data_IF_441999435841
#
_entry.id   IF_441999435841
#
_cell.length_a   1.000
_cell.length_b   1.000
_cell.length_c   1.000
_cell.angle_alpha   90.00
_cell.angle_beta   90.00
_cell.angle_gamma   90.00
#
_symmetry.space_group_name_H-M   'P 1'
#
loop_
_entity.id
_entity.type
_entity.pdbx_description
1 polymer ?
#
# COMPACT_ATOMS: atom_id res chain seq x y z
N UNK A 1 15.69 15.23 27.96
CA UNK A 1 14.93 15.45 26.72
C UNK A 1 14.52 14.69 25.83
N UNK A 2 13.25 13.77 25.59
CA UNK A 2 12.94 12.83 24.74
C UNK A 2 13.16 13.62 23.67
N UNK A 3 13.85 12.67 22.38
CA UNK A 3 13.81 12.93 20.95
C UNK A 3 12.44 12.89 20.35
N UNK A 4 12.80 14.22 19.67
CA UNK A 4 11.18 14.68 19.05
C UNK A 4 11.27 13.61 18.01
N UNK A 5 10.27 12.84 17.80
CA UNK A 5 9.79 11.57 16.48
C UNK A 5 8.87 13.00 15.69
N UNK A 6 9.13 12.51 14.62
CA UNK A 6 8.55 13.12 13.63
C UNK A 6 8.53 11.85 12.20
N UNK A 7 7.17 12.32 11.68
CA UNK A 7 6.87 11.17 10.64
C UNK A 7 6.48 12.30 9.21
N UNK A 8 6.76 11.90 8.19
CA UNK A 8 6.20 12.06 6.77
C UNK A 8 6.39 11.02 5.97
N UNK A 9 6.03 11.49 5.11
CA UNK A 9 5.57 11.12 3.13
C UNK A 9 6.17 11.65 2.30
N UNK A 10 7.23 11.02 1.86
CA UNK A 10 7.48 11.90 0.33
C UNK A 10 7.43 10.43 -0.65
N UNK A 11 7.43 10.72 -2.06
CA UNK A 11 7.04 10.55 -3.18
C UNK A 11 8.67 9.33 -3.11
N UNK A 12 8.79 8.38 -3.78
CA UNK A 12 10.06 8.00 -4.20
C UNK A 12 10.08 7.51 -5.92
N UNK A 13 11.12 7.79 -6.32
CA UNK A 13 11.16 6.71 -7.63
C UNK A 13 12.30 5.55 -7.51
N UNK A 14 12.96 5.47 -9.27
CA UNK A 14 13.56 4.30 -9.19
C UNK A 14 14.70 4.07 -8.07
N UNK A 15 15.24 5.07 -8.01
CA UNK A 15 16.55 5.24 -7.02
C UNK A 15 16.20 4.71 -5.51
N UNK A 16 14.87 4.77 -5.11
CA UNK A 16 14.42 3.86 -3.48
C UNK A 16 14.38 2.54 -3.79
N UNK A 17 14.21 1.60 -4.91
CA UNK A 17 14.06 0.16 -5.20
C UNK A 17 14.57 -0.50 -4.11
N UNK A 18 16.08 -0.47 -3.88
CA UNK A 18 16.62 -1.32 -3.23
C UNK A 18 16.07 -1.45 -1.76
N UNK A 19 15.78 0.19 -1.04
CA UNK A 19 15.65 0.29 0.28
C UNK A 19 13.92 -0.14 0.38
N UNK A 20 13.00 0.22 -0.69
CA UNK A 20 12.34 -0.58 -0.93
C UNK A 20 11.63 -2.08 -0.33
N UNK A 21 12.56 -2.86 -1.05
CA UNK A 21 12.53 -4.06 -1.08
C UNK A 21 13.17 -4.62 0.63
N UNK A 22 14.29 -3.81 0.57
CA UNK A 22 14.71 -4.47 2.05
C UNK A 22 13.64 -4.18 3.19
N UNK A 23 12.80 -3.26 3.14
CA UNK A 23 11.86 -2.95 3.99
C UNK A 23 10.72 -3.62 3.77
N UNK A 24 9.96 -3.83 2.60
CA UNK A 24 8.91 -4.84 2.11
C UNK A 24 9.21 -6.72 2.73
N UNK A 25 10.45 -6.72 2.43
CA UNK A 25 10.86 -8.61 2.83
C UNK A 25 10.88 -8.24 4.52
N UNK A 26 11.05 -7.13 4.89
CA UNK A 26 10.35 -6.99 6.60
C UNK A 26 9.22 -7.43 7.08
N UNK A 27 8.28 -6.56 6.29
CA UNK A 27 7.19 -6.05 6.66
C UNK A 27 5.99 -7.25 5.74
N UNK A 28 6.03 -7.63 4.61
CA UNK A 28 4.85 -8.34 4.04
C UNK A 28 5.35 -9.81 4.53
N UNK A 29 6.37 -10.60 4.25
CA UNK A 29 6.52 -11.96 5.60
C UNK A 29 5.33 -11.82 6.59
N UNK A 30 5.79 -10.91 7.57
CA UNK A 30 5.31 -10.54 8.90
C UNK A 30 4.09 -10.89 8.64
N UNK A 31 3.11 -10.29 8.11
CA UNK A 31 2.18 -9.47 7.95
C UNK A 31 1.54 -10.66 7.44
N UNK A 32 2.02 -11.33 6.32
CA UNK A 32 0.90 -12.75 5.96
C UNK A 32 1.54 -13.95 6.42
N UNK A 33 2.34 -14.30 7.50
CA UNK A 33 2.81 -15.63 7.82
C UNK A 33 1.63 -16.38 8.51
N UNK A 34 0.84 -16.05 9.15
CA UNK A 34 -0.58 -16.73 9.19
C UNK A 34 -1.70 -16.88 8.33
N UNK A 35 -1.96 -16.29 7.45
CA UNK A 35 -2.45 -16.44 6.34
C UNK A 35 -2.09 -17.22 4.99
N UNK A 36 -0.95 -17.09 4.82
CA UNK A 36 -0.38 -17.75 3.49
C UNK A 36 0.89 -18.59 4.14
N UNK A 37 0.79 -19.95 3.36
CA UNK A 37 2.06 -20.83 3.19
C UNK A 37 3.41 -19.94 2.90
N UNK A 38 4.63 -20.19 3.84
CA UNK A 38 6.32 -19.93 3.02
C UNK A 38 6.54 -19.66 1.86
N UNK A 39 6.01 -20.37 1.12
CA UNK A 39 6.18 -21.34 -0.05
C UNK A 39 5.36 -19.87 -1.47
N UNK A 40 4.00 -19.55 -0.90
CA UNK A 40 3.44 -18.41 -1.55
C UNK A 40 3.53 -17.27 -1.26
N UNK A 41 4.36 -16.60 0.15
CA UNK A 41 5.05 -15.77 0.18
C UNK A 41 6.46 -15.24 -0.39
N UNK A 42 7.11 -16.45 -0.71
CA UNK A 42 8.29 -16.41 -1.52
C UNK A 42 7.67 -15.66 -2.85
N UNK A 43 6.98 -16.83 -3.50
CA UNK A 43 6.64 -16.30 -4.94
C UNK A 43 5.92 -15.30 -5.05
N UNK A 44 4.88 -14.37 -4.50
CA UNK A 44 4.25 -13.13 -3.94
C UNK A 44 5.43 -12.24 -3.75
N UNK A 45 6.36 -12.01 -2.75
CA UNK A 45 7.42 -11.33 -3.07
C UNK A 45 8.12 -11.22 -4.33
N UNK A 46 8.61 -12.01 -4.81
CA UNK A 46 9.63 -12.33 -6.59
C UNK A 46 8.36 -11.51 -7.15
N UNK A 47 7.05 -12.08 -7.11
CA UNK A 47 6.12 -11.51 -8.47
C UNK A 47 6.04 -9.84 -8.19
N UNK A 48 6.00 -9.44 -6.85
CA UNK A 48 5.27 -7.70 -6.68
C UNK A 48 6.51 -7.02 -6.89
N UNK A 49 7.44 -7.81 -5.64
CA UNK A 49 8.76 -6.74 -4.95
C UNK A 49 10.25 -6.86 -5.94
N UNK A 50 10.31 -8.21 -6.99
CA UNK A 50 11.97 -7.96 -7.17
C UNK A 50 12.21 -6.41 -8.17
N UNK A 51 12.59 -6.63 -8.19
CA UNK A 51 13.34 -4.97 -8.84
C UNK A 51 12.83 -5.22 -10.35
N UNK A 52 12.66 -5.49 -10.93
CA UNK A 52 12.16 -6.01 -12.47
C UNK A 52 10.33 -5.66 -12.16
N UNK A 53 10.51 -6.20 -10.99
CA UNK A 53 8.17 -5.86 -11.04
C UNK A 53 8.41 -4.96 -10.79
N UNK A 54 8.62 -4.08 -9.62
CA UNK A 54 9.11 -2.77 -9.15
C UNK A 54 9.31 -1.93 -10.26
N UNK A 55 10.24 -2.00 -11.14
CA UNK A 55 10.74 -1.22 -12.64
C UNK A 55 9.21 -1.03 -13.32
N UNK A 56 8.56 -2.45 -13.78
CA UNK A 56 7.54 -2.47 -15.00
C UNK A 56 6.59 -1.53 -13.39
N UNK A 57 5.97 -2.00 -12.81
CA UNK A 57 4.92 -1.36 -11.90
C UNK A 57 5.24 0.78 -12.31
N UNK A 58 6.36 0.99 -11.47
CA UNK A 58 6.66 2.40 -12.19
C UNK A 58 6.68 2.84 -13.51
N UNK A 59 7.72 2.48 -14.34
CA UNK A 59 7.14 2.56 -15.74
C UNK A 59 5.64 2.30 -16.45
N UNK A 60 5.46 1.32 -16.56
CA UNK A 60 4.59 0.31 -17.40
C UNK A 60 3.15 0.57 -17.16
N UNK A 61 3.05 0.59 -15.63
CA UNK A 61 1.74 0.50 -15.18
C UNK A 61 1.68 1.90 -14.73
N UNK A 62 2.44 3.07 -14.05
CA UNK A 62 1.72 3.50 -13.99
C UNK A 62 1.90 3.97 -12.07
N UNK A 63 2.33 3.21 -11.49
CA UNK A 63 2.57 3.16 -9.65
C UNK A 63 3.25 4.29 -9.56
N UNK A 64 2.68 5.21 -8.75
CA UNK A 64 3.20 6.31 -8.16
C UNK A 64 3.94 5.81 -6.39
N UNK A 65 4.82 5.45 -5.82
CA UNK A 65 5.53 4.99 -4.51
C UNK A 65 5.61 6.07 -4.09
N UNK A 66 5.17 5.48 -2.35
CA UNK A 66 5.95 6.45 -1.20
C UNK A 66 6.36 6.30 0.16
N UNK A 67 7.09 6.66 0.71
CA UNK A 67 7.82 5.78 1.63
C UNK A 67 6.98 6.90 3.07
N UNK A 68 6.97 6.39 4.10
CA UNK A 68 6.52 6.81 5.32
C UNK A 68 7.90 6.85 6.04
N UNK A 69 8.44 7.93 6.48
CA UNK A 69 9.70 8.26 6.79
C UNK A 69 9.55 8.27 8.28
N UNK A 70 10.30 7.80 9.29
CA UNK A 70 9.86 8.50 10.40
C UNK A 70 11.41 8.87 10.63
N UNK A 71 11.82 10.19 11.56
CA UNK A 71 13.09 11.01 11.82
C UNK A 71 13.07 11.11 13.58
N UNK A 72 14.24 10.74 13.84
CA UNK A 72 14.73 10.49 15.43
C UNK A 72 16.08 10.59 15.50
N UNK A 73 16.09 12.14 16.12
CA UNK A 73 17.85 12.28 16.28
C UNK A 73 18.28 13.13 15.05
N UNK A 74 17.59 13.51 13.87
CA UNK A 74 17.86 13.66 12.46
C UNK A 74 18.18 12.74 11.95
N UNK A 75 18.12 11.34 12.22
CA UNK A 75 17.84 9.93 11.64
C UNK A 75 16.98 9.98 10.71
N UNK A 76 16.78 9.96 9.34
CA UNK A 76 15.67 9.80 8.89
C UNK A 76 16.09 7.99 8.43
N UNK A 77 14.52 7.39 8.50
CA UNK A 77 14.53 6.08 8.05
C UNK A 77 12.98 6.03 7.32
N UNK A 78 12.89 5.04 6.51
CA UNK A 78 11.60 4.04 6.06
C UNK A 78 10.92 3.18 6.83
N UNK A 79 9.48 3.42 7.35
CA UNK A 79 9.12 2.78 8.33
C UNK A 79 7.83 2.04 7.77
N UNK A 80 7.48 2.62 6.57
CA UNK A 80 6.45 1.96 5.67
C UNK A 80 6.68 2.90 4.44
N UNK A 81 5.53 2.14 3.89
CA UNK A 81 5.08 2.25 1.98
C UNK A 81 3.67 2.36 1.69
N UNK A 82 3.53 3.09 0.67
CA UNK A 82 2.65 2.93 0.00
C UNK A 82 2.59 3.16 -1.74
N UNK A 83 2.11 2.77 -2.58
CA UNK A 83 1.48 2.97 -3.87
C UNK A 83 0.32 2.85 -4.31
N UNK A 84 -0.01 3.98 -5.09
CA UNK A 84 -1.49 4.06 -5.66
C UNK A 84 -1.17 4.13 -7.62
N UNK A 85 -2.01 3.35 -8.59
CA UNK A 85 -2.22 3.69 -10.01
C UNK A 85 -3.76 3.75 -10.27
N UNK A 86 -3.47 4.69 -11.62
CA UNK A 86 -4.67 4.86 -12.13
C UNK A 86 -5.44 2.93 -12.83
N UNK A 87 -6.67 3.03 -12.29
CA UNK A 87 -7.64 2.29 -12.58
C UNK A 87 -8.45 1.81 -13.52
N UNK A 88 -8.67 3.62 -14.34
CA UNK A 88 -9.81 3.55 -15.33
C UNK A 88 -10.10 5.45 -14.83
N UNK A 89 -11.31 5.41 -16.02
CA UNK A 89 -11.32 6.47 -15.84
C UNK A 89 -11.83 7.19 -13.98
N UNK A 90 -11.51 8.06 -13.74
CA UNK A 90 -11.74 8.90 -12.31
C UNK A 90 -11.49 7.26 -11.26
N UNK A 91 -10.99 6.31 -11.56
CA UNK A 91 -10.78 5.04 -10.38
C UNK A 91 -9.46 5.33 -10.49
N UNK A 92 -8.62 4.87 -9.43
CA UNK A 92 -7.47 4.69 -8.75
C UNK A 92 -7.54 3.33 -7.92
N UNK A 93 -6.24 2.80 -7.92
CA UNK A 93 -5.99 1.46 -6.93
C UNK A 93 -5.13 1.91 -5.94
N UNK A 94 -5.40 1.11 -4.52
CA UNK A 94 -4.56 1.40 -3.68
C UNK A 94 -3.51 -0.14 -4.00
N UNK A 95 -2.36 -0.59 -4.58
CA UNK A 95 -1.72 -1.17 -4.67
C UNK A 95 -1.31 -1.71 -3.11
N UNK A 96 -0.36 -0.96 -2.81
CA UNK A 96 0.19 -1.37 -1.21
C UNK A 96 -0.09 0.15 -0.21
N UNK A 97 -0.14 -0.79 1.29
CA UNK A 97 -0.13 0.24 2.20
C UNK A 97 0.56 -0.45 3.82
N UNK A 98 1.35 -0.73 3.96
CA UNK A 98 1.98 -1.06 5.16
C UNK A 98 2.95 -0.42 5.73
N UNK A 99 3.01 -0.67 6.92
CA UNK A 99 3.97 -0.33 7.92
C UNK A 99 4.46 -1.13 8.99
N UNK A 100 6.03 -0.89 9.32
CA UNK A 100 6.60 -1.62 9.72
C UNK A 100 5.86 -1.97 11.06
N UNK A 101 5.83 -3.23 11.12
CA UNK A 101 5.31 -3.78 12.95
C UNK A 101 5.60 -3.01 14.13
N UNK A 102 6.77 -2.50 14.02
CA UNK A 102 6.92 -1.84 15.50
C UNK A 102 6.43 -0.39 15.46
N UNK A 103 5.75 0.46 14.57
CA UNK A 103 5.04 1.21 14.76
C UNK A 103 3.63 1.20 14.31
N UNK A 104 3.01 -0.11 14.63
CA UNK A 104 1.67 -0.43 14.69
C UNK A 104 1.27 0.31 15.81
N UNK A 105 -0.66 0.81 15.67
CA UNK A 105 -1.23 1.46 16.60
C UNK A 105 -0.82 3.07 16.82
N UNK A 106 -0.16 3.51 16.15
CA UNK A 106 0.35 4.94 16.11
C UNK A 106 -0.49 5.87 15.36
N UNK A 107 -1.80 5.55 14.57
CA UNK A 107 -2.14 6.10 13.73
C UNK A 107 -1.45 6.30 12.13
N UNK A 108 -0.36 5.45 11.62
CA UNK A 108 -0.07 5.93 10.51
C UNK A 108 -0.13 5.15 9.67
N UNK A 109 -0.95 4.40 9.71
CA UNK A 109 -1.95 3.67 8.86
C UNK A 109 -2.78 4.97 7.93
N UNK A 110 -3.48 5.57 8.86
CA UNK A 110 -4.95 6.19 8.69
C UNK A 110 -3.83 7.54 7.32
N UNK A 111 -2.68 7.79 8.78
CA UNK A 111 -1.77 8.99 7.51
C UNK A 111 -1.51 8.66 5.96
N UNK A 112 -1.21 7.58 5.82
CA UNK A 112 -0.87 6.54 4.54
C UNK A 112 -2.09 6.70 3.80
N UNK A 113 -3.12 6.42 4.36
CA UNK A 113 -4.61 6.15 3.44
C UNK A 113 -5.22 7.62 2.89
N UNK A 114 -4.75 8.35 4.36
CA UNK A 114 -5.52 10.09 3.81
C UNK A 114 -4.30 10.62 2.39
N UNK A 115 -3.51 10.00 2.31
CA UNK A 115 -2.19 10.59 0.82
C UNK A 115 -2.98 9.91 0.24
N UNK A 116 -3.38 8.24 0.28
CA UNK A 116 -3.73 8.06 -1.32
C UNK A 116 -5.10 8.62 -1.59
N UNK A 117 -5.62 8.56 -0.74
CA UNK A 117 -7.19 9.19 -0.99
C UNK A 117 -6.40 11.38 -2.18
N UNK A 118 -5.77 11.69 -1.06
CA UNK A 118 -4.98 12.84 -1.98
C UNK A 118 -4.28 12.93 -3.44
N UNK A 119 -3.91 11.50 -3.47
CA UNK A 119 -2.99 11.24 -4.94
C UNK A 119 -4.38 10.88 -5.82
N UNK A 120 -5.06 10.08 -5.31
CA UNK A 120 -6.26 9.97 -6.26
C UNK A 120 -6.59 11.35 -6.85
N UNK A 121 -7.37 12.55 -5.58
CA UNK A 121 -7.95 13.62 -6.10
C UNK A 121 -6.69 14.53 -7.05
N UNK A 122 -5.87 14.56 -6.82
CA UNK A 122 -4.56 14.80 -7.22
C UNK A 122 -4.85 14.79 -9.15
N UNK A 123 -4.64 13.43 -9.13
CA UNK A 123 -4.67 12.58 -10.57
C UNK A 123 -6.07 12.83 -11.10
N UNK A 124 -7.38 12.76 -10.69
CA UNK A 124 -8.51 13.33 -10.77
C UNK A 124 -8.94 14.69 -11.14
N UNK A 125 -7.91 15.44 -10.99
CA UNK A 125 -8.10 16.77 -11.38
C UNK A 125 -9.10 17.78 -9.87
N UNK A 126 -8.94 17.17 -8.79
CA UNK A 126 -10.13 17.46 -8.29
C UNK A 126 -11.35 17.07 -7.97
N UNK A 127 -11.90 16.57 -9.30
CA UNK A 127 -13.44 15.89 -9.74
C UNK A 127 -13.58 14.74 -8.94
N UNK A 128 -14.73 14.61 -8.56
CA UNK A 128 -15.37 13.12 -7.62
C UNK A 128 -14.21 11.97 -8.46
N UNK A 129 -14.36 11.53 -7.71
CA UNK A 129 -13.47 9.55 -8.20
C UNK A 129 -13.29 8.65 -7.05
N UNK A 130 -13.11 7.54 -6.99
CA UNK A 130 -13.11 6.38 -6.56
C UNK A 130 -11.95 5.54 -6.51
N UNK A 131 -11.47 5.36 -5.10
CA UNK A 131 -10.27 4.66 -4.60
C UNK A 131 -10.63 3.22 -4.36
N UNK A 132 -10.06 2.02 -4.68
CA UNK A 132 -10.34 0.93 -4.76
C UNK A 132 -9.03 0.47 -4.21
N UNK A 133 -9.05 -1.27 -3.45
CA UNK A 133 -8.06 -1.97 -3.11
C UNK A 133 -8.47 -3.33 -3.35
N UNK A 134 -7.50 -4.35 -2.96
CA UNK A 134 -7.78 -5.42 -3.00
C UNK A 134 -7.21 -6.10 -1.49
N UNK A 135 -7.89 -6.87 -0.72
CA UNK A 135 -7.49 -7.54 0.47
C UNK A 135 -7.42 -8.69 0.72
N UNK A 136 -7.12 -9.11 1.31
CA UNK A 136 -7.50 -10.79 1.96
C UNK A 136 -8.05 -11.16 2.85
N UNK A 137 -9.12 -12.17 2.50
CA UNK A 137 -10.43 -12.06 3.30
C UNK A 137 -10.12 -12.07 4.78
N UNK A 138 -9.02 -12.73 5.02
CA UNK A 138 -8.29 -13.31 6.44
C UNK A 138 -7.78 -12.22 7.08
N UNK A 139 -7.29 -11.02 5.70
CA UNK A 139 -6.37 -10.13 7.01
C UNK A 139 -7.26 -8.98 7.85
N UNK A 140 -6.66 -8.85 8.95
CA UNK A 140 -7.14 -8.24 9.70
C UNK A 140 -7.55 -6.73 9.61
N UNK A 141 -6.37 -6.12 8.27
CA UNK A 141 -6.91 -5.09 7.43
C UNK A 141 -8.07 -4.78 6.98
N UNK A 142 -8.77 -5.75 6.79
CA UNK A 142 -10.48 -5.58 6.51
C UNK A 142 -11.27 -4.87 7.65
N UNK A 143 -10.82 -5.02 8.65
CA UNK A 143 -11.24 -4.50 9.62
C UNK A 143 -11.41 -2.69 9.79
N UNK A 144 -9.22 -2.42 9.52
CA UNK A 144 -9.17 -1.06 9.40
C UNK A 144 -9.58 -0.36 7.95
N UNK A 145 -9.66 -0.77 6.88
CA UNK A 145 -10.42 -0.14 5.98
C UNK A 145 -11.51 0.41 5.76
N UNK A 146 -12.20 -0.57 6.47
CA UNK A 146 -14.20 -0.30 6.76
C UNK A 146 -13.95 1.10 7.79
N UNK A 147 -13.24 1.04 9.04
CA UNK A 147 -12.83 2.32 9.60
C UNK A 147 -12.66 3.36 9.00
N UNK A 148 -11.76 3.09 7.88
CA UNK A 148 -11.42 4.74 6.89
C UNK A 148 -12.28 4.81 6.25
N UNK A 149 -13.86 4.33 6.23
CA UNK A 149 -15.09 4.44 5.20
C UNK A 149 -14.83 3.76 3.95
N UNK A 150 -14.04 2.69 3.40
CA UNK A 150 -14.50 2.08 2.28
C UNK A 150 -15.51 1.02 2.80
N UNK A 151 -16.26 0.65 2.05
CA UNK A 151 -17.24 -0.62 1.59
C UNK A 151 -16.35 -1.36 1.06
N UNK A 152 -17.08 -2.87 1.08
CA UNK A 152 -16.91 -3.86 0.36
C UNK A 152 -17.80 -4.03 -1.10
N UNK A 153 -17.01 -3.52 -2.19
CA UNK A 153 -17.71 -3.86 -3.10
C UNK A 153 -17.64 -4.74 -4.04
N UNK A 154 -16.73 -6.04 -3.72
CA UNK A 154 -17.02 -7.21 -4.80
C UNK A 154 -15.45 -8.47 -3.81
N UNK A 155 -15.64 -9.22 -4.44
CA UNK A 155 -14.87 -10.34 -3.73
C UNK A 155 -14.59 -11.25 -5.34
N UNK A 156 -13.22 -11.26 -4.69
CA UNK A 156 -13.26 -12.96 -6.01
C UNK A 156 -12.03 -13.75 -5.21
N UNK A 157 -11.42 -14.66 -6.17
CA UNK A 157 -10.29 -15.78 -5.95
C UNK A 157 -9.86 -15.39 -7.30
N UNK A 158 -8.75 -14.89 -7.13
CA UNK A 158 -8.26 -14.31 -7.99
C UNK A 158 -6.64 -15.30 -8.47
N UNK A 159 -6.61 -15.70 -9.41
CA UNK A 159 -5.19 -17.31 -9.73
C UNK A 159 -4.13 -15.87 -9.84
N UNK A 160 -2.95 -16.41 -9.51
CA UNK A 160 -1.63 -15.04 -9.63
C UNK A 160 -0.54 -16.30 -10.20
N UNK A 161 -0.80 -17.20 -10.80
CA UNK A 161 -0.10 -17.96 -11.40
C UNK A 161 0.57 -19.15 -10.40
N UNK A 162 1.55 -20.57 -10.90
CA UNK A 162 1.64 -21.45 -10.08
C UNK A 162 0.65 -22.66 -9.19
N UNK A 163 -0.59 -22.41 -9.35
CA UNK A 163 -2.04 -22.51 -8.33
C UNK A 163 -2.04 -21.50 -7.01
N UNK A 164 -1.49 -20.53 -7.25
CA UNK A 164 -1.71 -20.20 -6.00
C UNK A 164 -3.25 -18.78 -6.44
N UNK A 165 -3.26 -18.63 -5.39
CA UNK A 165 -4.62 -17.61 -5.02
C UNK A 165 -4.57 -16.22 -4.19
N UNK A 166 -5.01 -15.08 -4.50
CA UNK A 166 -5.29 -13.80 -3.71
C UNK A 166 -6.95 -14.06 -3.99
N UNK A 167 -7.54 -14.54 -2.44
CA UNK A 167 -8.74 -14.48 -1.69
C UNK A 167 -9.36 -13.41 -1.25
N UNK A 168 -9.33 -12.48 -2.15
CA UNK A 168 -9.80 -11.02 -1.59
C UNK A 168 -11.42 -10.91 -1.75
N UNK A 169 -11.59 -9.27 -0.63
CA UNK A 169 -12.70 -8.69 -1.07
C UNK A 169 -11.56 -7.57 -1.63
N UNK A 170 -12.51 -6.85 -2.35
CA UNK A 170 -12.32 -5.41 -2.88
C UNK A 170 -13.04 -4.43 -2.57
N UNK A 171 -12.16 -3.66 -2.24
CA UNK A 171 -12.95 -2.46 -0.67
C UNK A 171 -13.43 -1.19 -1.76
N UNK A 172 -13.77 -0.61 -1.47
CA UNK A 172 -13.74 0.68 -2.28
C UNK A 172 -14.19 2.28 -1.34
N UNK A 173 -13.79 3.42 -1.89
CA UNK A 173 -14.30 4.61 -1.21
C UNK A 173 -14.68 5.36 -2.24
N UNK A 174 -15.99 6.16 -2.31
CA UNK A 174 -15.94 7.42 -3.01
C UNK A 174 -15.32 8.62 -2.71
N UNK A 175 -14.89 9.32 -3.11
CA UNK A 175 -13.85 10.93 -3.33
C UNK A 175 -14.87 12.26 -3.91
N UNK A 176 -15.54 12.75 -2.95
CA UNK A 176 -15.70 13.81 -3.56
C UNK A 176 -15.40 14.52 -4.35
N UNK A 177 -16.04 15.79 -5.06
CA UNK A 177 -15.43 16.99 -5.72
C UNK A 177 -15.18 17.80 -4.83
N UNK A 178 -13.71 18.56 -5.03
CA UNK A 178 -13.11 19.54 -4.28
C UNK A 178 -13.97 20.58 -4.53
N UNK A 179 -14.23 21.85 -3.45
CA UNK A 179 -15.49 22.18 -4.10
C UNK A 179 -14.40 23.73 -3.58
#
# INVERSE_FOLDING_TARGET
MGSEVQYRICEVGEEAIPQLRELAWVIFPHTYRTMLSPEQIDYMMDMMYSERAILWQMRERGDRYFFLLRTIDDQEEPIGYLSVRPDGEHTYHLEKLYTHPSVRGLGLGRMLFAHAQAVASEWAGGKACRLELNVNRDNPAVGFYLRMGMHQAGRGDFPIGQGYYMNDYIMAIDIPEKQ
#
